data_IF_685007819429
#
_entry.id   IF_685007819429
#
_cell.length_a   1.000
_cell.length_b   1.000
_cell.length_c   1.000
_cell.angle_alpha   90.00
_cell.angle_beta   90.00
_cell.angle_gamma   90.00
#
_symmetry.space_group_name_H-M   'P 1'
#
loop_
_entity.id
_entity.type
_entity.pdbx_description
1 polymer ?
#
# COMPACT_ATOMS: atom_id res chain seq x y z
N UNK A 1 3.53 7.72 12.03
CA UNK A 1 1.89 7.48 11.65
C UNK A 1 1.90 5.65 11.80
N UNK A 2 0.88 5.67 12.58
CA UNK A 2 0.78 3.65 12.63
C UNK A 2 -0.07 2.92 11.74
N UNK A 3 0.06 2.11 10.73
CA UNK A 3 -0.49 1.22 10.42
C UNK A 3 -2.12 0.70 10.98
N UNK A 4 -3.05 0.70 10.04
CA UNK A 4 -4.52 0.00 11.21
C UNK A 4 -4.61 -1.44 10.39
N UNK A 5 -4.53 -2.47 10.73
CA UNK A 5 -4.78 -4.07 9.76
C UNK A 5 -6.42 -3.99 9.92
N UNK A 6 -7.03 -2.99 11.17
CA UNK A 6 -8.18 -3.75 11.46
C UNK A 6 -8.83 -3.02 10.68
N UNK A 7 -8.43 -1.78 9.60
CA UNK A 7 -9.07 -0.95 9.00
C UNK A 7 -9.10 -1.90 7.60
N UNK A 8 -8.26 -2.04 7.17
CA UNK A 8 -8.05 -2.94 5.99
C UNK A 8 -9.09 -4.29 5.91
N UNK A 9 -9.07 -5.05 7.23
CA UNK A 9 -9.70 -6.46 7.05
C UNK A 9 -11.25 -6.49 7.20
N UNK A 10 -11.64 -4.75 7.88
CA UNK A 10 -12.96 -4.46 7.82
C UNK A 10 -13.57 -3.89 6.20
N UNK A 11 -12.43 -3.53 5.53
CA UNK A 11 -12.96 -3.22 4.48
C UNK A 11 -13.04 -4.68 3.44
N UNK A 12 -12.35 -5.69 3.32
CA UNK A 12 -12.13 -6.79 2.96
C UNK A 12 -13.56 -7.63 3.11
N UNK A 13 -13.71 -7.35 4.62
CA UNK A 13 -14.87 -7.80 4.58
C UNK A 13 -16.36 -7.94 4.16
N UNK A 14 -16.24 -6.12 3.95
CA UNK A 14 -17.61 -5.39 3.32
C UNK A 14 -17.79 -5.72 1.72
N UNK A 15 -16.20 -5.77 1.45
CA UNK A 15 -16.21 -6.17 0.05
C UNK A 15 -16.42 -7.85 -0.24
N UNK A 16 -16.22 -8.74 0.63
CA UNK A 16 -15.89 -10.45 0.19
C UNK A 16 -17.53 -10.46 0.55
N UNK A 17 -18.39 -10.09 1.68
CA UNK A 17 -19.66 -10.52 2.04
C UNK A 17 -19.70 -11.75 3.31
N UNK A 18 -18.50 -11.50 3.63
CA UNK A 18 -18.20 -13.02 4.84
C UNK A 18 -17.48 -14.26 4.19
N UNK A 19 -16.93 -14.07 2.89
CA UNK A 19 -16.22 -14.93 1.82
C UNK A 19 -15.07 -15.15 2.56
N UNK A 20 -14.52 -15.86 3.48
CA UNK A 20 -13.05 -15.89 4.00
C UNK A 20 -12.00 -16.16 2.85
N UNK A 21 -12.83 -16.93 2.24
CA UNK A 21 -11.67 -17.87 1.00
C UNK A 21 -11.16 -16.60 0.25
N UNK A 22 -12.19 -15.99 -0.69
CA UNK A 22 -12.49 -14.24 -1.49
C UNK A 22 -11.90 -13.33 -0.35
N UNK A 23 -11.33 -13.34 0.82
CA UNK A 23 -10.80 -11.81 1.65
C UNK A 23 -9.62 -12.37 1.52
N UNK A 24 -9.28 -13.54 1.47
CA UNK A 24 -8.33 -13.84 1.34
C UNK A 24 -7.21 -13.90 0.23
N UNK A 25 -7.81 -13.88 -1.24
CA UNK A 25 -7.83 -13.98 -2.58
C UNK A 25 -7.13 -12.26 -2.54
N UNK A 26 -8.49 -11.54 -1.81
CA UNK A 26 -8.16 -9.92 -2.29
C UNK A 26 -6.95 -9.48 -1.41
N UNK A 27 -7.08 -9.86 -0.06
CA UNK A 27 -5.55 -9.06 0.72
C UNK A 27 -4.46 -10.18 -0.46
N UNK A 28 -3.88 -11.35 -0.91
CA UNK A 28 -2.98 -11.84 -1.92
C UNK A 28 -3.11 -10.51 -2.78
N UNK A 29 -4.19 -10.32 -3.23
CA UNK A 29 -4.31 -9.45 -4.81
C UNK A 29 -3.60 -8.02 -4.08
N UNK A 30 -4.17 -7.30 -2.56
CA UNK A 30 -3.76 -6.04 -2.41
C UNK A 30 -2.36 -6.32 -2.59
N UNK A 31 -1.91 -6.68 -1.81
CA UNK A 31 -0.48 -6.96 -1.58
C UNK A 31 0.66 -7.19 -2.80
N UNK A 32 0.02 -8.07 -3.77
CA UNK A 32 0.73 -7.96 -4.71
C UNK A 32 0.73 -7.04 -5.59
N UNK A 33 -0.24 -5.85 -5.99
CA UNK A 33 -0.58 -4.82 -6.03
C UNK A 33 0.01 -3.51 -5.48
N UNK A 34 0.24 -3.80 -4.34
CA UNK A 34 1.21 -2.72 -3.94
C UNK A 34 2.40 -2.63 -3.69
N UNK A 35 2.82 -4.05 -3.44
CA UNK A 35 4.39 -4.44 -3.66
C UNK A 35 4.89 -3.78 -5.09
N UNK A 36 3.84 -4.22 -6.26
CA UNK A 36 4.23 -3.76 -7.45
C UNK A 36 4.65 -2.37 -7.89
N UNK A 37 3.73 -1.43 -7.22
CA UNK A 37 3.77 0.38 -6.80
C UNK A 37 4.94 0.78 -6.20
N UNK A 38 5.81 -0.44 -4.92
CA UNK A 38 6.39 0.27 -4.33
C UNK A 38 7.94 -0.25 -5.17
N UNK A 39 8.03 -1.56 -5.69
CA UNK A 39 9.08 -1.64 -6.52
C UNK A 39 9.23 -0.83 -7.87
N UNK A 40 8.21 -0.24 -8.40
CA UNK A 40 7.98 1.00 -9.68
C UNK A 40 8.76 2.19 -9.18
N UNK A 41 8.59 2.65 -7.96
CA UNK A 41 9.23 3.51 -7.14
C UNK A 41 10.52 3.11 -6.74
N UNK A 42 11.37 2.16 -6.21
CA UNK A 42 12.27 2.11 -5.99
C UNK A 42 13.60 2.59 -7.53
N UNK A 43 12.33 2.07 -8.64
CA UNK A 43 13.22 1.96 -9.89
C UNK A 43 13.20 2.92 -10.51
N UNK A 44 12.53 4.12 -10.19
CA UNK A 44 12.19 5.25 -10.83
C UNK A 44 13.17 6.05 -11.01
N UNK A 45 13.37 6.78 -12.01
CA UNK A 45 14.49 7.42 -12.68
C UNK A 45 14.36 9.02 -13.04
N UNK A 46 12.96 9.21 -12.88
CA UNK A 46 12.92 10.46 -12.46
C UNK A 46 11.95 10.68 -11.65
N UNK A 47 11.35 11.80 -11.43
CA UNK A 47 10.18 12.32 -10.29
C UNK A 47 8.50 12.00 -10.48
N UNK A 48 8.49 12.63 -11.70
CA UNK A 48 7.34 12.18 -12.55
C UNK A 48 6.59 10.68 -12.60
N UNK A 49 7.90 9.47 -12.26
CA UNK A 49 7.54 8.14 -12.31
C UNK A 49 7.50 7.58 -10.73
N UNK A 50 8.32 8.40 -10.07
CA UNK A 50 8.58 8.10 -8.71
C UNK A 50 6.62 8.62 -8.19
N UNK A 51 6.50 9.88 -8.84
CA UNK A 51 5.33 10.48 -8.01
C UNK A 51 3.92 10.02 -8.55
N UNK A 52 4.03 9.04 -9.72
CA UNK A 52 2.87 8.37 -10.30
C UNK A 52 2.74 7.04 -9.58
N UNK A 53 3.81 6.13 -9.50
CA UNK A 53 3.91 5.16 -8.43
C UNK A 53 3.44 5.41 -7.29
N UNK A 54 3.83 6.61 -6.32
CA UNK A 54 3.50 6.57 -4.98
C UNK A 54 1.62 7.12 -5.19
N UNK A 55 1.15 7.67 -6.27
CA UNK A 55 -0.11 8.16 -6.06
C UNK A 55 -1.17 6.94 -6.57
N UNK A 56 -0.60 6.11 -7.34
CA UNK A 56 -1.01 4.96 -7.70
C UNK A 56 -1.68 3.86 -6.63
N UNK A 57 -0.23 4.01 -5.43
CA UNK A 57 0.10 3.34 -4.36
C UNK A 57 -1.29 3.49 -3.10
N UNK A 58 -1.01 5.37 -3.29
CA UNK A 58 -2.18 5.61 -2.28
C UNK A 58 -3.71 5.38 -2.78
N UNK A 59 -3.62 5.46 -3.98
CA UNK A 59 -5.46 5.17 -4.62
C UNK A 59 -5.49 3.70 -4.58
N UNK A 60 -4.91 2.97 -4.60
CA UNK A 60 -4.82 1.46 -3.75
C UNK A 60 -5.40 0.89 -2.58
N UNK A 61 -4.63 2.09 -1.83
CA UNK A 61 -4.96 1.91 -0.06
C UNK A 61 -6.19 2.41 -0.09
N UNK A 62 -6.44 3.51 -0.03
CA UNK A 62 -8.04 4.21 0.07
C UNK A 62 -8.95 3.15 -0.54
N UNK A 63 -8.60 2.21 -1.86
CA UNK A 63 -10.06 1.99 -2.16
C UNK A 63 -10.15 0.14 -0.67
N UNK A 64 -9.01 0.28 0.12
CA UNK A 64 -9.09 -0.69 0.73
C UNK A 64 -9.12 -0.73 2.11
N UNK A 65 -9.31 0.95 2.29
CA UNK A 65 -9.16 1.82 3.55
C UNK A 65 -8.05 1.27 4.13
N UNK A 66 -6.88 1.01 4.19
CA UNK A 66 -5.07 0.87 4.50
C UNK A 66 -4.76 2.00 4.52
N UNK A 67 -5.25 2.81 5.44
CA UNK A 67 -5.09 4.28 6.17
C UNK A 67 -3.38 4.88 6.77
N UNK A 68 -2.95 3.58 7.06
CA UNK A 68 -1.43 3.48 7.55
C UNK A 68 -0.56 3.58 6.17
N UNK A 69 -1.14 2.62 5.11
CA UNK A 69 -0.11 2.73 4.19
C UNK A 69 -0.14 4.20 3.12
N UNK A 70 -1.49 4.52 2.90
CA UNK A 70 -2.13 5.90 2.59
C UNK A 70 -1.33 7.37 3.00
N UNK A 71 -1.31 7.27 4.33
CA UNK A 71 -0.07 7.99 5.02
C UNK A 71 1.12 8.36 4.97
N UNK A 72 1.63 6.62 4.41
CA UNK A 72 3.57 6.67 4.12
C UNK A 72 3.50 7.24 2.91
N UNK A 73 2.17 6.72 1.84
CA UNK A 73 2.21 6.77 0.34
C UNK A 73 2.16 8.74 0.36
N UNK A 74 1.79 9.45 1.04
CA UNK A 74 1.72 10.78 1.12
C UNK A 74 2.60 11.46 1.48
N UNK A 75 3.66 10.80 2.42
CA UNK A 75 4.70 10.85 2.93
C UNK A 75 6.01 10.68 1.48
N UNK A 76 5.71 9.79 0.35
CA UNK A 76 6.29 9.35 -0.26
C UNK A 76 6.10 10.93 -1.51
N UNK A 77 4.95 11.25 -1.79
CA UNK A 77 4.50 12.51 -2.69
C UNK A 77 5.48 13.57 -2.35
N UNK A 78 4.88 14.54 -0.77
CA UNK A 78 5.41 14.91 -0.37
C UNK A 78 6.83 15.31 0.10
N UNK A 79 7.54 14.06 -0.04
CA UNK A 79 9.23 13.99 0.01
C UNK A 79 9.77 13.56 -1.15
N UNK A 80 11.58 14.16 -0.88
CA UNK A 80 11.53 13.73 -2.15
C UNK A 80 12.36 12.41 -2.91
N UNK A 81 11.82 11.97 -4.10
CA UNK A 81 11.96 11.18 -4.98
C UNK A 81 13.25 10.27 -4.28
N UNK A 82 13.12 8.91 -4.74
CA UNK A 82 14.02 7.99 -3.94
C UNK A 82 14.50 7.43 -2.76
N UNK A 83 13.82 8.63 -1.74
CA UNK A 83 13.89 8.57 -0.15
C UNK A 83 13.76 7.17 0.19
N UNK A 84 14.79 6.53 0.59
CA UNK A 84 15.03 5.24 1.23
C UNK A 84 14.70 4.92 2.34
N UNK A 85 14.32 6.06 3.24
CA UNK A 85 13.79 5.62 4.40
C UNK A 85 11.78 5.59 4.26
N UNK A 86 11.37 6.14 3.33
CA UNK A 86 9.79 6.23 2.34
C UNK A 86 10.01 4.60 2.07
N UNK A 87 10.78 4.29 1.48
CA UNK A 87 10.79 3.11 0.58
C UNK A 87 10.70 1.65 1.63
N UNK A 88 11.72 1.81 2.58
CA UNK A 88 11.61 1.06 3.62
C UNK A 88 10.31 0.74 4.63
N UNK A 89 9.46 1.84 5.11
CA UNK A 89 8.57 2.31 5.89
C UNK A 89 7.45 1.56 4.55
N UNK A 90 7.21 1.65 3.54
CA UNK A 90 6.20 1.16 2.67
C UNK A 90 6.48 -0.64 2.43
N UNK A 91 7.67 -0.91 2.95
CA UNK A 91 7.79 -1.96 2.59
C UNK A 91 7.83 -3.05 3.76
N UNK A 92 7.74 -2.57 5.19
CA UNK A 92 7.28 -2.95 6.33
C UNK A 92 6.04 -2.83 6.31
N UNK A 93 5.12 -2.09 6.21
CA UNK A 93 3.42 -1.91 6.24
C UNK A 93 3.32 -2.84 5.28
N UNK A 94 4.09 -2.99 3.93
CA UNK A 94 3.34 -3.97 3.02
C UNK A 94 3.76 -5.73 4.04
N UNK A 95 4.64 -6.14 4.39
CA UNK A 95 4.94 -6.88 5.20
C UNK A 95 4.05 -7.60 6.16
N UNK A 96 3.73 -6.53 6.93
CA UNK A 96 2.71 -6.26 7.68
C UNK A 96 1.29 -6.89 7.57
N UNK A 97 1.34 -6.40 6.60
CA UNK A 97 -0.54 -6.95 6.15
C UNK A 97 -0.23 -8.63 5.38
N UNK A 98 0.76 -8.69 4.75
CA UNK A 98 1.13 -9.74 4.30
C UNK A 98 1.05 -11.06 5.36
N UNK A 99 1.84 -10.81 6.81
CA UNK A 99 1.67 -11.39 8.11
C UNK A 99 0.46 -11.47 8.72
N UNK A 100 -0.40 -10.66 8.31
CA UNK A 100 -1.72 -10.46 9.05
C UNK A 100 -3.14 -11.51 8.52
#
# INVERSE_FOLDING_TARGET
MVYDPGALNASLAAAAGHDTALMAELRVAFVESATRQVDLMGRARCDANWHLAASRLKSLAASFGAVGLMAIADEALDGAPGDPVVLRKLNLAIEDFAAS
#
